data_IF_928056982824
#
_entry.id   IF_928056982824
#
_cell.length_a   1.000
_cell.length_b   1.000
_cell.length_c   1.000
_cell.angle_alpha   90.00
_cell.angle_beta   90.00
_cell.angle_gamma   90.00
#
_symmetry.space_group_name_H-M   'P 1'
#
loop_
_entity.id
_entity.type
_entity.pdbx_description
1 polymer ?
#
# COMPACT_ATOMS: atom_id res chain seq x y z
N UNK A 1 -19.77 4.25 23.82
CA UNK A 1 -18.94 3.72 24.79
C UNK A 1 -17.73 3.37 24.16
N UNK A 2 -17.68 2.83 22.79
CA UNK A 2 -16.44 2.82 21.89
C UNK A 2 -15.88 4.08 21.43
N UNK A 3 -16.92 5.66 21.26
CA UNK A 3 -15.93 6.61 21.03
C UNK A 3 -15.38 7.36 22.15
N UNK A 4 -15.60 7.39 23.08
CA UNK A 4 -14.97 8.14 24.27
C UNK A 4 -13.52 6.79 24.46
N UNK A 5 -13.30 6.05 24.42
CA UNK A 5 -12.23 5.45 24.05
C UNK A 5 -10.98 5.67 23.25
N UNK A 6 -11.77 5.82 21.67
CA UNK A 6 -10.72 6.00 20.47
C UNK A 6 -10.96 7.77 20.49
N UNK A 7 -11.27 8.77 21.32
CA UNK A 7 -10.97 9.99 21.51
C UNK A 7 -9.60 9.83 22.17
N UNK A 8 -9.62 8.71 22.98
CA UNK A 8 -8.19 9.21 24.01
C UNK A 8 -7.22 8.17 23.73
N UNK A 9 -7.41 7.77 22.84
CA UNK A 9 -5.94 6.65 22.17
C UNK A 9 -5.28 7.58 21.58
N UNK A 10 -3.85 7.88 21.84
CA UNK A 10 -2.83 7.63 20.81
C UNK A 10 -2.58 6.68 19.81
N UNK A 11 -2.83 7.06 18.88
CA UNK A 11 -2.33 5.67 17.29
C UNK A 11 -1.14 5.54 17.15
N UNK A 12 -0.80 6.81 17.41
CA UNK A 12 1.12 6.73 17.28
C UNK A 12 1.75 5.94 18.43
N UNK A 13 1.54 6.56 20.14
CA UNK A 13 1.80 5.41 20.88
C UNK A 13 1.45 4.14 20.91
N UNK A 14 -0.08 3.99 20.50
CA UNK A 14 -0.27 2.41 20.46
C UNK A 14 0.60 1.65 18.84
N UNK A 15 1.12 2.82 18.17
CA UNK A 15 1.82 1.72 17.28
C UNK A 15 3.23 1.72 17.52
N UNK A 16 3.69 2.62 18.10
CA UNK A 16 5.19 2.19 19.18
C UNK A 16 5.41 1.41 19.84
N UNK A 17 4.05 0.96 20.78
CA UNK A 17 3.89 -0.07 21.75
C UNK A 17 3.73 -1.88 20.66
N UNK A 18 3.20 -1.48 19.81
CA UNK A 18 2.47 -2.43 19.06
C UNK A 18 3.97 -2.92 18.07
N UNK A 19 4.64 -2.40 17.53
CA UNK A 19 6.10 -2.60 17.24
C UNK A 19 7.23 -2.82 18.64
N UNK A 20 6.84 -2.85 19.38
CA UNK A 20 7.26 -3.14 20.95
C UNK A 20 7.11 -4.61 20.98
N UNK A 21 5.56 -5.01 21.07
CA UNK A 21 5.12 -6.18 21.23
C UNK A 21 5.40 -7.30 20.37
N UNK A 22 5.64 -7.03 19.13
CA UNK A 22 6.67 -7.96 18.53
C UNK A 22 7.63 -8.50 18.64
N UNK A 23 8.28 -8.00 20.02
CA UNK A 23 9.39 -8.13 20.66
C UNK A 23 9.29 -8.50 22.11
N UNK A 24 7.85 -8.57 22.69
CA UNK A 24 7.47 -9.13 23.91
C UNK A 24 7.27 -7.77 25.22
N UNK A 25 7.44 -6.54 25.01
CA UNK A 25 7.78 -5.55 25.89
C UNK A 25 6.68 -4.62 26.12
N UNK A 26 5.60 -4.71 25.33
CA UNK A 26 4.40 -3.69 25.49
C UNK A 26 3.30 -4.30 25.42
N UNK A 27 2.31 -3.57 25.70
CA UNK A 27 0.93 -3.86 25.35
C UNK A 27 0.33 -3.14 24.58
N UNK A 28 -0.16 -3.25 23.55
CA UNK A 28 -0.49 -2.66 22.56
C UNK A 28 -2.43 -3.21 22.30
N UNK A 29 -3.19 -2.27 21.83
CA UNK A 29 -4.77 -2.24 21.83
C UNK A 29 -4.73 -3.42 20.30
N UNK A 30 -3.80 -2.81 19.30
CA UNK A 30 -3.63 -3.09 18.02
C UNK A 30 -2.39 -4.43 18.19
N UNK A 31 -3.31 -5.83 17.46
CA UNK A 31 -4.45 -5.90 16.44
C UNK A 31 -5.29 -6.80 17.34
N UNK A 32 -5.02 -7.30 18.46
CA UNK A 32 -5.69 -8.57 19.51
C UNK A 32 -6.99 -7.80 20.22
N UNK A 33 -7.01 -6.19 20.40
CA UNK A 33 -7.83 -5.45 21.18
C UNK A 33 -8.68 -4.59 19.87
N UNK A 34 -8.51 -4.69 18.56
CA UNK A 34 -8.99 -3.69 17.65
C UNK A 34 -10.58 -3.49 18.29
N UNK A 35 -11.62 -4.69 18.48
CA UNK A 35 -12.97 -4.46 18.65
C UNK A 35 -13.59 -3.32 19.07
N UNK A 36 -12.66 -3.06 20.60
CA UNK A 36 -13.04 -1.97 21.09
C UNK A 36 -12.92 -0.42 20.40
N UNK A 37 -12.11 -0.42 19.22
CA UNK A 37 -11.73 1.06 18.48
C UNK A 37 -13.01 1.23 17.24
N UNK A 38 -13.46 2.53 17.53
CA UNK A 38 -13.61 2.93 16.02
C UNK A 38 -13.29 2.49 14.58
N UNK A 39 -13.66 2.74 13.31
CA UNK A 39 -13.44 2.69 12.46
C UNK A 39 -12.31 3.66 11.89
N UNK A 40 -12.39 4.56 12.32
CA UNK A 40 -11.38 6.04 12.13
C UNK A 40 -10.37 5.82 12.66
N UNK A 41 -9.91 5.11 14.10
CA UNK A 41 -8.77 4.55 14.47
C UNK A 41 -8.28 3.61 13.78
N UNK A 42 -8.89 2.60 13.60
CA UNK A 42 -8.02 1.74 12.66
C UNK A 42 -7.96 1.70 11.69
N UNK A 43 -8.14 2.68 10.86
CA UNK A 43 -7.83 2.93 9.78
C UNK A 43 -6.67 4.24 9.47
N UNK A 44 -6.45 5.27 10.48
CA UNK A 44 -5.32 5.76 11.05
C UNK A 44 -4.17 4.82 11.05
N UNK A 45 -4.12 3.49 11.94
CA UNK A 45 -3.21 2.82 12.29
C UNK A 45 -3.09 2.19 11.31
N UNK A 46 -3.68 1.19 10.28
CA UNK A 46 -3.43 0.90 8.99
C UNK A 46 -2.60 1.84 7.93
N UNK A 47 -3.23 2.96 7.83
CA UNK A 47 -2.17 4.06 7.00
C UNK A 47 -1.04 4.37 7.52
N UNK A 48 -0.66 4.77 9.08
CA UNK A 48 0.60 4.70 9.45
C UNK A 48 1.00 3.54 9.09
N UNK A 49 1.10 2.41 9.79
CA UNK A 49 1.64 1.17 9.25
C UNK A 49 2.25 0.96 7.79
N UNK A 50 1.14 1.51 6.84
CA UNK A 50 1.65 1.55 5.22
C UNK A 50 2.58 2.78 5.25
N UNK A 51 2.74 3.89 5.79
CA UNK A 51 3.72 4.37 5.40
C UNK A 51 5.01 4.27 5.68
N UNK A 52 4.84 3.73 7.34
CA UNK A 52 6.28 3.35 7.77
C UNK A 52 6.83 2.51 6.99
N UNK A 53 6.23 1.76 6.44
CA UNK A 53 6.57 0.12 5.74
C UNK A 53 7.38 0.49 4.65
N UNK A 54 6.17 1.47 3.76
CA UNK A 54 6.17 1.67 2.68
C UNK A 54 8.45 3.05 2.21
N UNK A 55 7.73 3.55 3.53
CA UNK A 55 8.98 4.75 3.67
C UNK A 55 10.88 3.69 3.99
N UNK A 56 10.65 2.55 4.59
CA UNK A 56 11.35 1.40 4.94
C UNK A 56 11.77 0.95 3.76
N UNK A 57 11.01 0.29 3.14
CA UNK A 57 11.13 -0.06 1.47
C UNK A 57 11.96 1.18 0.77
N UNK A 58 11.67 2.03 0.50
CA UNK A 58 12.46 2.84 -0.48
C UNK A 58 13.74 3.59 0.50
N UNK A 59 13.79 3.47 1.59
CA UNK A 59 15.64 3.50 2.20
C UNK A 59 15.95 2.78 2.25
N UNK A 60 15.67 1.33 2.00
CA UNK A 60 16.54 0.35 1.66
C UNK A 60 17.17 0.06 0.51
N UNK A 61 15.93 0.49 -0.84
CA UNK A 61 16.57 0.50 -2.12
C UNK A 61 17.23 1.56 -2.25
N UNK A 62 17.11 2.47 -1.78
CA UNK A 62 18.22 3.47 -1.86
C UNK A 62 19.93 3.38 -1.06
N UNK A 63 19.46 2.28 -0.02
CA UNK A 63 20.93 2.40 1.13
C UNK A 63 21.86 0.97 -0.08
N UNK A 64 20.87 -0.11 -0.55
CA UNK A 64 21.49 -1.14 -1.87
C UNK A 64 22.17 -0.44 -3.19
N UNK A 65 21.61 0.32 -3.52
CA UNK A 65 22.13 1.29 -4.44
C UNK A 65 23.44 2.03 -4.66
N UNK A 66 23.60 2.75 -3.05
CA UNK A 66 24.59 2.94 -2.70
C UNK A 66 25.54 2.52 -2.09
N UNK A 67 25.08 1.27 -1.62
CA UNK A 67 26.59 0.25 -1.26
C UNK A 67 26.61 -0.72 -2.48
N UNK A 68 26.27 -1.51 -2.49
CA UNK A 68 26.43 -2.13 -3.63
C UNK A 68 26.16 -2.16 -5.45
N UNK A 69 25.82 -0.99 -5.54
CA UNK A 69 25.64 0.15 -7.16
C UNK A 69 24.66 -1.03 -7.94
N UNK A 70 23.16 -1.49 -6.89
CA UNK A 70 22.40 -2.44 -7.35
C UNK A 70 21.25 -1.86 -7.49
N UNK A 71 20.78 -1.14 -8.62
CA UNK A 71 19.49 -0.23 -8.36
C UNK A 71 18.39 -1.37 -8.00
N UNK A 72 17.71 -1.24 -6.93
CA UNK A 72 16.60 -1.79 -6.82
C UNK A 72 15.56 -0.66 -6.74
N UNK A 73 14.44 -1.60 -7.25
CA UNK A 73 12.94 -0.50 -7.70
C UNK A 73 12.65 -0.22 -6.46
N UNK A 74 12.11 0.67 -5.86
CA UNK A 74 11.51 1.15 -4.82
C UNK A 74 10.44 1.45 -4.24
N UNK A 75 9.11 1.53 -5.59
CA UNK A 75 8.12 1.06 -5.99
C UNK A 75 7.45 0.01 -5.98
N UNK A 76 6.25 -0.28 -5.99
CA UNK A 76 5.61 -1.19 -6.79
C UNK A 76 4.90 -0.24 -7.87
N UNK A 77 6.13 -0.76 -9.03
CA UNK A 77 5.59 -0.34 -10.50
C UNK A 77 4.82 -0.59 -11.43
N UNK A 78 3.85 0.11 -11.84
CA UNK A 78 2.87 -0.40 -12.95
C UNK A 78 3.18 0.16 -14.36
N UNK A 79 3.69 0.04 -15.63
CA UNK A 79 3.25 0.38 -16.85
C UNK A 79 2.27 -0.10 -17.65
N UNK A 80 1.67 0.80 -17.59
CA UNK A 80 0.29 0.70 -18.61
C UNK A 80 -0.40 1.02 -19.48
N UNK A 81 -1.31 0.54 -20.49
CA UNK A 81 -1.72 1.11 -21.41
C UNK A 81 -3.34 1.44 -21.29
N UNK A 82 -3.83 2.99 -21.40
CA UNK A 82 -5.04 3.56 -21.23
C UNK A 82 -6.12 2.12 -22.31
N UNK A 83 -5.77 1.87 -22.74
CA UNK A 83 -6.44 1.22 -24.16
C UNK A 83 -7.01 -0.27 -23.88
N UNK A 84 -5.68 -0.88 -22.79
CA UNK A 84 -5.68 -2.31 -22.12
C UNK A 84 -5.10 -2.12 -20.72
N UNK A 85 -6.10 -1.86 -19.38
CA UNK A 85 -5.74 -1.27 -18.63
C UNK A 85 -5.94 -2.70 -17.29
N UNK A 86 -6.68 -3.25 -17.65
CA UNK A 86 -7.02 -4.85 -17.13
C UNK A 86 -5.97 -5.81 -17.28
N UNK A 87 -5.38 -6.22 -18.59
CA UNK A 87 -4.47 -7.10 -18.70
C UNK A 87 -3.65 -6.64 -18.75
N UNK A 88 -2.64 -5.37 -18.98
CA UNK A 88 -1.72 -5.07 -18.14
C UNK A 88 -1.20 -4.77 -16.74
N UNK A 89 -2.37 -4.41 -16.08
CA UNK A 89 -2.14 -4.71 -14.41
C UNK A 89 -1.94 -5.92 -14.39
N UNK A 90 -2.71 -7.13 -14.93
CA UNK A 90 -2.72 -8.26 -13.91
C UNK A 90 -1.25 -8.84 -14.31
N UNK A 91 -0.83 -8.74 -16.05
CA UNK A 91 0.62 -9.36 -16.34
C UNK A 91 1.25 -8.83 -16.01
N UNK A 92 1.75 -7.18 -15.09
CA UNK A 92 2.38 -6.67 -14.17
C UNK A 92 2.25 -7.28 -12.90
N UNK A 93 1.32 -7.37 -12.49
CA UNK A 93 1.12 -7.87 -10.94
C UNK A 93 1.24 -9.60 -10.88
N UNK A 94 1.17 -10.25 -11.80
CA UNK A 94 1.95 -11.45 -11.73
C UNK A 94 3.17 -11.90 -12.18
N UNK A 95 3.75 -10.72 -12.73
CA UNK A 95 5.79 -10.95 -12.67
C UNK A 95 5.64 -10.33 -11.58
N UNK A 96 5.12 -9.56 -10.85
CA UNK A 96 5.70 -9.38 -9.39
C UNK A 96 5.02 -10.53 -8.51
N UNK A 97 4.38 -11.06 -8.66
CA UNK A 97 4.37 -12.13 -7.34
C UNK A 97 4.80 -13.47 -7.77
N UNK A 98 5.40 -13.65 -8.94
CA UNK A 98 6.57 -14.66 -9.59
C UNK A 98 7.90 -14.12 -8.52
N UNK A 99 8.27 -12.84 -8.91
CA UNK A 99 9.54 -12.34 -8.32
C UNK A 99 9.72 -12.48 -7.13
N UNK A 100 9.29 -11.49 -6.04
CA UNK A 100 8.76 -11.55 -4.63
C UNK A 100 7.32 -11.12 -4.01
N UNK A 101 6.41 -11.38 -3.91
CA UNK A 101 5.39 -11.08 -3.00
C UNK A 101 5.42 -9.80 -2.25
N UNK A 102 6.27 -9.57 -1.45
CA UNK A 102 6.76 -8.83 -0.44
C UNK A 102 6.27 -7.54 -1.04
N UNK A 103 6.84 -7.29 -2.47
CA UNK A 103 6.96 -6.41 -3.61
C UNK A 103 5.54 -5.85 -3.27
N UNK A 104 4.60 -6.09 -3.11
CA UNK A 104 2.68 -5.69 -3.20
C UNK A 104 2.75 -4.87 -2.25
N UNK A 105 3.76 -4.60 -1.14
CA UNK A 105 3.66 -3.87 0.13
C UNK A 105 4.23 -2.53 -0.19
N UNK A 106 5.20 -2.41 -1.48
CA UNK A 106 5.57 -1.04 -1.67
C UNK A 106 4.65 0.06 -1.90
N UNK A 107 5.21 1.60 -2.16
CA UNK A 107 4.06 2.49 -2.59
C UNK A 107 4.11 2.18 -4.43
N UNK A 108 2.55 2.05 -4.39
CA UNK A 108 2.40 1.96 -5.73
C UNK A 108 2.59 3.31 -6.63
N UNK A 109 3.12 2.91 -7.88
CA UNK A 109 3.29 4.15 -8.90
C UNK A 109 2.86 3.89 -10.12
N UNK A 110 2.06 4.16 -10.65
CA UNK A 110 1.41 4.17 -12.26
C UNK A 110 2.09 4.74 -13.29
N UNK A 111 2.49 4.37 -14.22
CA UNK A 111 3.65 5.10 -15.19
C UNK A 111 2.09 4.42 -16.55
N UNK A 112 1.55 5.34 -17.22
CA UNK A 112 0.11 5.16 -18.61
C UNK A 112 1.98 4.96 -19.81
N UNK A 113 1.64 4.15 -20.45
CA UNK A 113 2.46 3.86 -21.92
C UNK A 113 2.73 5.28 -22.25
N UNK A 114 3.40 6.10 -23.16
CA UNK A 114 3.52 7.53 -24.08
C UNK A 114 3.48 8.45 -23.23
N UNK A 115 2.99 8.65 -21.60
CA UNK A 115 3.19 9.98 -20.75
C UNK A 115 4.42 10.11 -20.20
N UNK A 116 4.24 11.59 -20.41
CA UNK A 116 5.56 12.16 -19.25
C UNK A 116 5.31 11.63 -17.62
N UNK A 117 5.32 10.74 -17.01
CA UNK A 117 5.30 10.21 -15.54
C UNK A 117 5.28 11.95 -14.53
N UNK A 118 4.39 12.81 -14.81
CA UNK A 118 3.98 14.16 -13.82
C UNK A 118 3.26 13.41 -12.87
N UNK A 119 3.24 13.25 -11.70
CA UNK A 119 2.55 13.57 -10.37
C UNK A 119 2.31 12.95 -9.40
N UNK A 120 2.27 13.07 -8.09
CA UNK A 120 2.72 12.73 -7.04
C UNK A 120 1.64 12.16 -6.28
N UNK A 121 1.01 11.12 -7.30
CA UNK A 121 -0.68 10.22 -6.97
C UNK A 121 -1.83 10.79 -7.45
N UNK A 122 -1.60 11.73 -8.20
CA UNK A 122 -2.97 12.17 -9.43
C UNK A 122 -3.36 10.83 -10.31
N UNK A 123 -2.23 10.42 -11.03
CA UNK A 123 -2.13 9.10 -11.85
C UNK A 123 -2.70 7.98 -10.85
N UNK A 124 -2.33 7.45 -10.31
CA UNK A 124 -2.66 6.24 -9.24
C UNK A 124 -4.34 6.17 -8.87
N UNK A 125 -4.69 7.47 -8.80
CA UNK A 125 -6.16 8.15 -8.07
C UNK A 125 -6.62 7.74 -10.15
N UNK A 126 -6.36 8.24 -10.79
CA UNK A 126 -6.91 8.22 -11.89
C UNK A 126 -6.78 6.27 -12.35
N UNK A 127 -6.01 5.48 -12.34
CA UNK A 127 -5.95 4.22 -12.64
C UNK A 127 -6.78 3.38 -11.68
N UNK A 128 -7.07 3.65 -10.37
CA UNK A 128 -7.73 2.85 -9.77
C UNK A 128 -9.51 3.52 -10.37
N UNK A 129 -10.04 4.77 -10.63
CA UNK A 129 -10.78 5.17 -11.36
C UNK A 129 -11.30 3.80 -12.49
N UNK A 130 -10.51 3.83 -13.03
CA UNK A 130 -10.19 3.00 -14.85
C UNK A 130 -10.75 1.79 -14.33
N UNK A 131 -9.69 0.84 -13.46
CA UNK A 131 -9.42 -0.59 -13.13
C UNK A 131 -11.04 -0.90 -12.62
N UNK A 132 -11.80 -0.17 -11.59
CA UNK A 132 -12.93 0.21 -11.41
C UNK A 132 -13.90 -0.60 -12.12
N UNK A 133 -13.94 0.82 -13.34
CA UNK A 133 -15.08 0.74 -14.00
C UNK A 133 -14.70 -0.38 -14.80
N UNK A 134 -13.45 -0.92 -15.21
CA UNK A 134 -13.30 -1.65 -16.59
C UNK A 134 -13.85 -3.41 -15.62
N UNK A 135 -13.83 -3.41 -14.32
CA UNK A 135 -13.83 -4.67 -13.44
C UNK A 135 -15.48 -4.91 -13.43
N UNK A 136 -16.24 -3.44 -13.25
CA UNK A 136 -17.61 -3.53 -12.92
C UNK A 136 -18.33 -3.15 -14.24
N UNK A 137 -17.59 -3.00 -15.54
CA UNK A 137 -18.30 -3.67 -16.81
C UNK A 137 -18.90 -4.85 -16.84
N UNK A 138 -20.21 -4.83 -17.10
CA UNK A 138 -21.22 -6.03 -17.45
C UNK A 138 -20.62 -6.85 -18.67
N UNK A 139 -19.97 -6.67 -19.34
CA UNK A 139 -19.22 -6.54 -20.40
C UNK A 139 -18.12 -7.88 -20.04
N UNK A 140 -17.34 -7.43 -18.71
CA UNK A 140 -16.13 -8.21 -18.17
C UNK A 140 -16.47 -9.53 -17.58
N UNK A 141 -18.14 -9.38 -17.13
CA UNK A 141 -18.31 -10.70 -17.10
C UNK A 141 -17.77 -10.97 -15.23
N UNK A 142 -17.23 -10.03 -14.30
CA UNK A 142 -16.65 -10.64 -13.29
C UNK A 142 -17.60 -10.21 -11.96
N UNK A 143 -18.41 -9.39 -12.49
CA UNK A 143 -19.65 -9.15 -11.15
C UNK A 143 -20.70 -9.28 -11.76
N UNK A 144 -21.70 -9.70 -11.32
CA UNK A 144 -23.66 -9.67 -11.60
C UNK A 144 -24.31 -9.05 -10.25
#
# INVERSE_FOLDING_TARGET
MNSTLSDNISVQDDFVAYKSYENGHAFSVMPEYSFILTTEVKQRFLYLNNRIRQRSERRHALADAITFGVSMEPYLKLNIRRDNIIRDALDNLAAIAMDNSANFKKQLRIQFDGEQAVDEGGVSKEFYQLITNELFCPDYGLFH
#
